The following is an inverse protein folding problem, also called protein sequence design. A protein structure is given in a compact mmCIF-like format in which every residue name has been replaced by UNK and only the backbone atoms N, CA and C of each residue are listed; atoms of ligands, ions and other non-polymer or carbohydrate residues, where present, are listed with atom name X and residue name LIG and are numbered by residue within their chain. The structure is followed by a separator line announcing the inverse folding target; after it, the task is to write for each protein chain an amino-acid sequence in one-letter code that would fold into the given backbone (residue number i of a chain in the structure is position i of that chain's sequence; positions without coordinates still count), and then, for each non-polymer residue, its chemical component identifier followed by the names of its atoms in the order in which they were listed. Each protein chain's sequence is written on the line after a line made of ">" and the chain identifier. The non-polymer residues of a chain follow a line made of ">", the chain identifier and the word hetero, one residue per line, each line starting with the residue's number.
data_IF_950843391606
#
_entry.id   IF_950843391606
#
_cell.length_a   1.000
_cell.length_b   1.000
_cell.length_c   1.000
_cell.angle_alpha   90.00
_cell.angle_beta   90.00
_cell.angle_gamma   90.00
#
_symmetry.space_group_name_H-M   'P 1'
#
loop_
_entity.id
_entity.type
_entity.pdbx_description
1 polymer ?
#
# COMPACT_ATOMS: atom_id res chain seq x y z
N UNK A 1 9.05 2.76 -12.44
CA UNK A 1 9.41 2.53 -13.57
C UNK A 1 10.51 2.13 -13.92
N UNK A 2 11.75 2.46 -12.95
CA UNK A 2 13.06 1.90 -13.79
C UNK A 2 13.34 0.53 -12.56
N UNK A 3 12.54 0.38 -11.57
CA UNK A 3 12.63 -0.97 -11.13
C UNK A 3 12.05 -2.10 -11.64
N UNK A 4 10.95 -2.02 -12.29
CA UNK A 4 10.08 -2.58 -12.92
C UNK A 4 10.86 -3.41 -14.40
N UNK A 5 11.73 -2.46 -15.10
CA UNK A 5 12.76 -2.60 -15.72
C UNK A 5 13.68 -3.17 -15.31
N UNK A 6 14.01 -2.84 -14.34
CA UNK A 6 15.46 -3.27 -13.45
C UNK A 6 14.88 -5.44 -13.24
N UNK A 7 13.74 -5.29 -12.86
CA UNK A 7 13.23 -6.55 -12.22
C UNK A 7 12.78 -7.68 -13.63
N UNK A 8 12.70 -6.75 -14.97
CA UNK A 8 12.37 -7.63 -15.93
C UNK A 8 14.01 -7.81 -16.58
N UNK A 9 14.90 -7.49 -16.33
CA UNK A 9 16.14 -7.40 -17.20
C UNK A 9 16.73 -8.74 -16.24
N UNK A 10 16.69 -8.28 -14.76
CA UNK A 10 17.85 -8.71 -13.80
C UNK A 10 16.71 -9.86 -12.70
N UNK A 11 15.79 -9.88 -13.19
CA UNK A 11 14.91 -10.73 -12.07
C UNK A 11 14.29 -10.74 -10.74
N UNK A 12 13.07 -11.38 -10.59
CA UNK A 12 12.30 -10.19 -9.81
C UNK A 12 12.63 -10.59 -7.92
N UNK A 13 13.60 -11.97 -8.14
CA UNK A 13 14.15 -12.27 -7.12
C UNK A 13 15.44 -11.42 -6.52
N UNK A 14 15.96 -11.00 -7.74
CA UNK A 14 16.86 -10.28 -7.50
C UNK A 14 16.68 -8.57 -7.03
N UNK A 15 15.67 -8.01 -7.62
CA UNK A 15 14.77 -6.81 -6.95
C UNK A 15 14.35 -6.78 -5.74
N UNK A 16 14.02 -7.93 -5.37
CA UNK A 16 13.28 -8.21 -4.01
C UNK A 16 14.51 -8.18 -2.95
N UNK A 17 15.67 -9.20 -2.96
CA UNK A 17 16.92 -8.88 -2.45
C UNK A 17 17.33 -7.77 -2.13
N UNK A 18 17.49 -7.17 -2.94
CA UNK A 18 18.32 -5.57 -3.11
C UNK A 18 17.32 -5.01 -2.29
N UNK A 19 15.92 -4.91 -2.60
CA UNK A 19 14.84 -4.27 -1.36
C UNK A 19 15.21 -4.44 -0.42
N UNK A 20 14.71 -5.65 -0.26
CA UNK A 20 14.79 -6.19 1.41
C UNK A 20 16.22 -5.78 1.96
N UNK A 21 17.53 -5.95 1.82
CA UNK A 21 18.76 -5.73 1.74
C UNK A 21 18.53 -3.99 2.34
N UNK A 22 18.21 -3.49 1.58
CA UNK A 22 18.26 -1.68 1.59
C UNK A 22 17.36 -1.47 2.41
N UNK A 23 16.20 -2.42 3.09
CA UNK A 23 14.97 -2.11 4.11
C UNK A 23 15.83 -2.51 5.51
N UNK A 24 16.93 -3.05 5.43
CA UNK A 24 17.17 -3.95 6.75
C UNK A 24 18.51 -2.53 7.38
N UNK A 25 19.47 -2.14 6.19
CA UNK A 25 19.77 -1.16 5.91
C UNK A 25 19.29 0.23 6.72
N UNK A 26 18.47 0.52 6.21
CA UNK A 26 17.80 1.92 6.38
C UNK A 26 17.36 1.48 7.88
N UNK A 27 16.73 0.44 8.71
CA UNK A 27 16.52 0.01 10.13
C UNK A 27 17.51 0.33 10.72
N UNK A 28 18.58 -0.40 10.53
CA UNK A 28 19.86 -0.32 11.24
C UNK A 28 20.43 1.08 11.22
N UNK A 29 20.39 1.65 10.17
CA UNK A 29 21.09 3.30 9.98
C UNK A 29 20.04 4.03 10.88
N UNK A 30 18.52 3.74 10.74
CA UNK A 30 17.94 4.58 11.52
C UNK A 30 18.24 4.56 13.73
N UNK A 31 18.30 3.67 13.71
CA UNK A 31 18.81 3.60 15.03
C UNK A 31 20.21 4.04 15.64
N UNK A 32 20.73 4.53 14.70
CA UNK A 32 22.26 4.62 14.86
C UNK A 32 22.27 6.36 14.86
N UNK A 33 21.25 7.08 14.24
CA UNK A 33 21.06 8.31 13.53
C UNK A 33 20.65 9.30 14.34
N UNK A 34 20.86 10.13 14.53
CA UNK A 34 20.40 11.53 15.92
C UNK A 34 20.46 12.88 15.05
N UNK A 35 20.93 13.06 13.52
CA UNK A 35 20.65 14.41 13.43
C UNK A 35 19.40 14.60 12.29
N UNK A 36 19.02 15.38 11.77
CA UNK A 36 17.95 15.76 10.77
C UNK A 36 18.35 15.28 9.44
N UNK A 37 19.43 15.63 9.46
CA UNK A 37 20.26 15.84 7.81
C UNK A 37 20.55 14.30 7.65
N UNK A 38 21.38 14.07 8.68
CA UNK A 38 21.27 12.31 8.14
C UNK A 38 20.14 11.25 8.29
N UNK A 39 19.21 11.65 8.68
CA UNK A 39 18.00 11.27 8.66
C UNK A 39 17.33 11.49 7.17
N UNK A 40 17.37 12.52 6.65
CA UNK A 40 17.01 12.71 5.20
C UNK A 40 17.87 11.88 4.51
N UNK A 41 19.32 11.49 4.40
CA UNK A 41 19.88 10.55 3.83
C UNK A 41 19.76 9.40 3.58
N UNK A 42 19.30 9.13 4.67
CA UNK A 42 18.73 7.63 5.04
C UNK A 42 17.43 7.11 4.56
N UNK A 43 16.60 8.25 4.50
CA UNK A 43 15.40 8.11 3.66
C UNK A 43 15.36 7.90 1.96
N UNK A 44 16.45 8.05 1.39
CA UNK A 44 16.78 7.81 -0.04
C UNK A 44 17.12 6.26 0.20
N UNK A 45 17.45 5.92 1.12
CA UNK A 45 17.93 4.32 1.21
C UNK A 45 16.46 3.75 1.07
N UNK A 46 15.53 4.29 2.05
CA UNK A 46 13.90 3.88 2.29
C UNK A 46 13.20 3.51 1.12
N UNK A 47 13.49 4.64 0.62
CA UNK A 47 12.62 5.06 -1.46
C UNK A 47 13.46 4.18 -2.51
N UNK A 48 14.27 4.11 -2.16
CA UNK A 48 14.86 2.91 -3.27
C UNK A 48 14.82 1.03 -2.68
N UNK A 49 14.56 1.05 -1.39
CA UNK A 49 13.74 0.19 -1.14
C UNK A 49 12.51 -0.37 -0.98
N UNK A 50 11.83 0.31 -1.21
CA UNK A 50 10.61 0.61 -1.05
C UNK A 50 9.98 0.50 -2.81
N UNK A 51 10.95 1.27 -3.87
CA UNK A 51 11.03 1.19 -5.45
C UNK A 51 10.92 0.02 -5.75
N UNK A 52 11.73 -1.04 -5.12
CA UNK A 52 12.17 -2.32 -5.77
C UNK A 52 11.31 -3.47 -5.04
N UNK A 53 10.56 -3.27 -3.71
CA UNK A 53 9.88 -3.94 -2.92
C UNK A 53 8.45 -3.72 -3.22
N UNK A 54 7.77 -2.72 -3.61
CA UNK A 54 6.24 -2.28 -4.11
C UNK A 54 5.99 -2.65 -5.33
N UNK A 55 6.07 -3.61 -6.32
CA UNK A 55 5.90 -4.11 -7.35
C UNK A 55 6.45 -5.74 -7.54
N UNK A 56 7.37 -5.56 -6.83
CA UNK A 56 7.93 -7.21 -6.86
C UNK A 56 7.09 -8.65 -6.15
N UNK A 57 6.73 -8.31 -4.94
CA UNK A 57 5.76 -8.80 -4.48
C UNK A 57 4.68 -9.23 -5.22
N UNK A 58 3.96 -8.12 -5.37
CA UNK A 58 2.50 -8.29 -6.31
C UNK A 58 2.62 -9.23 -7.74
N UNK A 59 3.72 -8.70 -8.39
CA UNK A 59 4.05 -9.27 -9.83
C UNK A 59 4.59 -11.11 -9.39
N UNK A 60 5.70 -11.50 -9.00
CA UNK A 60 5.90 -12.58 -8.06
C UNK A 60 4.21 -13.69 -7.98
N UNK A 61 3.48 -12.98 -6.85
CA UNK A 61 2.49 -13.62 -6.16
C UNK A 61 1.01 -13.56 -7.71
N UNK A 62 1.04 -12.47 -8.07
CA UNK A 62 -0.25 -12.70 -9.36
C UNK A 62 0.65 -13.83 -10.78
N UNK A 63 2.03 -14.01 -10.60
CA UNK A 63 1.97 -14.92 -11.89
C UNK A 63 2.10 -16.57 -11.33
N UNK A 64 1.94 -16.41 -9.87
CA UNK A 64 2.22 -18.06 -9.37
C UNK A 64 0.85 -18.16 -9.32
N UNK A 65 -0.13 -17.15 -9.42
CA UNK A 65 -1.14 -17.94 -9.05
C UNK A 65 -1.86 -18.27 -10.87
N UNK A 66 -1.72 -17.48 -12.03
CA UNK A 66 -1.78 -17.32 -13.38
C UNK A 66 -1.10 -18.78 -13.41
N UNK A 67 0.02 -19.36 -13.31
CA UNK A 67 0.30 -20.85 -13.53
C UNK A 67 -0.24 -21.79 -12.95
N UNK A 68 -0.73 -21.71 -11.91
CA UNK A 68 -1.58 -22.44 -10.70
C UNK A 68 -2.99 -22.78 -11.00
N UNK A 69 -3.93 -21.74 -10.60
CA UNK A 69 -4.90 -21.47 -10.71
C UNK A 69 -5.61 -20.63 -11.15
N UNK A 70 -5.66 -20.07 -12.93
CA UNK A 70 -5.85 -18.63 -13.16
C UNK A 70 -7.36 -18.06 -13.05
N UNK A 71 -8.30 -19.06 -12.86
CA UNK A 71 -9.57 -18.88 -12.64
C UNK A 71 -10.29 -18.68 -11.62
N UNK A 72 -9.00 -18.67 -10.63
CA UNK A 72 -9.41 -17.96 -8.72
C UNK A 72 -8.66 -16.96 -8.10
N UNK A 73 -8.24 -16.15 -9.46
CA UNK A 73 -7.46 -15.34 -9.28
C UNK A 73 -7.74 -14.13 -8.62
N UNK A 74 -9.11 -13.58 -8.42
CA UNK A 74 -9.66 -12.73 -7.71
C UNK A 74 -9.78 -13.75 -6.10
N UNK A 75 -10.40 -14.68 -6.02
CA UNK A 75 -10.54 -15.38 -4.74
C UNK A 75 -9.16 -14.74 -3.86
N UNK A 76 -7.94 -15.35 -4.87
CA UNK A 76 -6.37 -15.19 -4.35
C UNK A 76 -6.18 -13.88 -4.28
N UNK A 77 -6.31 -12.92 -4.68
CA UNK A 77 -5.93 -11.61 -4.70
C UNK A 77 -6.95 -10.87 -3.60
N UNK A 78 -8.15 -11.23 -3.28
CA UNK A 78 -8.68 -11.32 -1.91
C UNK A 78 -8.76 -11.78 -0.95
N UNK A 79 -7.71 -12.62 -0.59
CA UNK A 79 -7.18 -13.56 0.66
C UNK A 79 -5.86 -12.62 0.63
N UNK A 80 -4.98 -12.37 -0.39
CA UNK A 80 -3.77 -11.38 -0.23
C UNK A 80 -3.97 -9.93 0.86
N UNK A 81 -4.97 -9.24 0.13
CA UNK A 81 -5.34 -7.97 0.84
C UNK A 81 -5.98 -8.18 2.07
N UNK A 82 -6.76 -9.26 2.89
CA UNK A 82 -7.23 -9.74 4.23
C UNK A 82 -5.79 -10.19 4.74
N UNK A 83 -4.76 -10.63 4.50
CA UNK A 83 -3.62 -11.18 5.08
C UNK A 83 -2.61 -9.98 5.36
N UNK A 84 -2.75 -8.91 4.44
CA UNK A 84 -2.09 -7.02 4.27
C UNK A 84 -2.73 -6.81 5.33
N UNK A 85 -3.98 -6.55 5.48
CA UNK A 85 -4.83 -5.42 6.57
C UNK A 85 -4.46 -6.11 7.93
N UNK A 86 -5.10 -7.46 8.07
CA UNK A 86 -4.86 -8.42 9.22
C UNK A 86 -3.14 -8.45 10.00
N UNK A 87 -2.04 -8.60 8.81
CA UNK A 87 -0.96 -8.74 9.05
C UNK A 87 -0.59 -7.27 10.13
N UNK A 88 -1.12 -5.93 9.10
CA UNK A 88 -0.51 -4.79 9.91
C UNK A 88 -1.22 -4.25 11.40
N UNK A 89 -2.62 -4.74 11.63
CA UNK A 89 -3.17 -4.84 12.64
C UNK A 89 -2.80 -5.54 13.66
N UNK A 90 -2.41 -6.79 13.83
CA UNK A 90 -1.53 -7.46 14.46
C UNK A 90 -0.21 -6.98 14.53
N UNK A 91 0.56 -6.31 13.57
CA UNK A 91 1.64 -5.63 13.91
C UNK A 91 1.50 -4.13 14.89
N UNK A 92 0.47 -3.78 15.06
CA UNK A 92 0.27 -2.44 15.85
C UNK A 92 0.04 -2.91 16.99
N UNK A 93 -0.53 -3.86 17.38
CA UNK A 93 -0.59 -4.38 18.16
C UNK A 93 0.67 -4.58 19.25
N UNK A 94 1.28 -5.66 18.65
CA UNK A 94 2.54 -5.70 18.90
C UNK A 94 3.13 -4.38 19.07
N UNK A 95 3.82 -3.96 17.95
CA UNK A 95 4.11 -2.54 18.39
C UNK A 95 4.27 -1.47 19.22
N UNK A 96 2.85 -1.49 19.33
CA UNK A 96 2.38 -0.44 20.55
C UNK A 96 2.74 -1.14 21.98
N UNK A 97 2.88 -2.55 22.42
CA UNK A 97 3.38 -3.25 23.27
C UNK A 97 4.95 -2.84 23.33
N UNK A 98 5.62 -3.22 22.67
CA UNK A 98 7.04 -3.26 22.42
C UNK A 98 7.37 -1.39 22.94
N UNK A 99 6.30 -0.46 21.88
CA UNK A 99 7.30 1.09 22.29
C UNK A 99 6.77 1.25 23.88
N UNK A 100 6.11 0.72 24.59
CA UNK A 100 6.08 1.04 25.73
C UNK A 100 7.29 0.88 26.76
N UNK A 101 7.84 -0.32 26.27
CA UNK A 101 9.67 -0.55 27.17
C UNK A 101 10.69 1.05 26.17
N UNK A 102 10.68 0.56 25.13
CA UNK A 102 11.51 1.50 24.50
C UNK A 102 11.23 1.63 23.28
N UNK A 103 10.76 2.76 21.78
CA UNK A 103 10.72 3.00 20.52
C UNK A 103 11.94 2.26 20.19
N UNK A 104 13.74 1.73 20.29
CA UNK A 104 14.10 1.12 20.11
C UNK A 104 14.35 -0.15 20.06
N UNK A 105 13.02 -0.90 20.98
CA UNK A 105 12.54 -2.37 20.73
C UNK A 105 11.99 -2.71 19.89
N UNK A 106 11.09 -1.68 19.52
CA UNK A 106 10.61 -1.83 18.37
C UNK A 106 10.84 -2.17 16.74
N UNK A 107 12.25 -1.17 17.05
CA UNK A 107 13.27 -1.73 15.61
C UNK A 107 13.89 -2.60 15.23
N UNK A 108 14.23 -2.96 16.88
CA UNK A 108 14.89 -4.45 17.05
C UNK A 108 14.23 -5.48 16.24
N UNK A 109 12.90 -5.62 16.79
CA UNK A 109 11.74 -6.70 16.48
C UNK A 109 11.60 -6.26 15.19
N UNK A 110 11.45 -5.18 14.12
CA UNK A 110 11.37 -4.95 12.79
C UNK A 110 12.80 -5.84 12.30
N UNK A 111 13.85 -5.45 12.52
CA UNK A 111 15.49 -5.73 11.97
C UNK A 111 15.23 -7.70 11.89
N UNK A 112 15.05 -7.99 13.17
CA UNK A 112 14.98 -9.56 13.49
C UNK A 112 13.69 -10.31 12.67
N UNK A 113 12.40 -9.40 12.33
CA UNK A 113 11.56 -9.90 11.19
C UNK A 113 12.17 -9.71 9.95
N UNK A 114 12.89 -8.74 9.29
CA UNK A 114 13.27 -8.50 8.39
C UNK A 114 14.23 -9.22 7.41
N UNK A 115 15.13 -9.99 8.86
CA UNK A 115 15.79 -10.99 7.93
C UNK A 115 15.52 -11.91 8.34
N UNK A 116 14.49 -12.16 8.77
CA UNK A 116 13.83 -13.76 8.76
C UNK A 116 13.34 -13.68 7.67
N UNK A 117 12.62 -12.62 6.98
CA UNK A 117 11.96 -12.69 5.58
C UNK A 117 12.89 -12.45 4.34
N UNK A 118 14.31 -11.86 4.74
CA UNK A 118 15.46 -11.88 3.70
C UNK A 118 15.79 -13.12 3.77
N UNK A 119 16.24 -14.10 4.37
CA UNK A 119 16.34 -15.94 4.34
C UNK A 119 15.54 -16.13 3.82
N UNK A 120 14.00 -15.89 3.63
CA UNK A 120 13.10 -17.02 2.47
C UNK A 120 13.18 -16.47 1.76
N UNK A 121 13.23 -15.07 1.01
CA UNK A 121 13.49 -14.87 -0.17
C UNK A 121 15.15 -15.68 -0.99
N UNK A 122 16.09 -16.04 -0.55
CA UNK A 122 16.70 -17.07 -0.57
C UNK A 122 16.60 -18.64 -0.97
N UNK A 123 15.44 -18.80 -0.62
CA UNK A 123 14.69 -20.35 -0.18
C UNK A 123 13.77 -20.29 -1.38
N UNK A 124 13.00 -19.13 -1.90
CA UNK A 124 12.31 -18.80 -2.93
C UNK A 124 13.14 -19.40 -4.31
N UNK A 125 12.07 -20.33 -4.89
CA UNK A 125 12.61 -20.57 -6.37
C UNK A 125 11.88 -19.97 -7.16
N UNK A 126 12.23 -18.71 -8.30
CA UNK A 126 11.93 -18.04 -9.19
C UNK A 126 10.96 -18.78 -10.62
N UNK A 127 9.78 -18.48 -10.55
CA UNK A 127 9.08 -19.35 -11.55
C UNK A 127 8.95 -18.19 -12.66
N UNK A 128 10.36 -18.41 -13.02
CA UNK A 128 9.98 -17.37 -14.26
C UNK A 128 9.51 -18.03 -15.74
N UNK A 129 8.33 -17.00 -16.02
CA UNK A 129 8.21 -16.99 -17.81
C UNK A 129 8.44 -16.13 -18.65
N UNK A 130 9.82 -16.40 -19.06
CA UNK A 130 10.81 -15.85 -19.89
C UNK A 130 10.31 -15.91 -21.81
N UNK A 131 9.72 -14.67 -21.50
CA UNK A 131 9.00 -14.32 -22.94
C UNK A 131 10.38 -13.75 -23.23
N UNK A 132 11.87 -14.14 -23.72
CA UNK A 132 12.69 -13.37 -24.50
C UNK A 132 12.05 -12.60 -25.52
N UNK A 133 11.23 -12.19 -25.91
CA UNK A 133 10.29 -11.25 -26.91
C UNK A 133 9.55 -9.95 -26.60
N UNK A 134 9.95 -9.84 -25.08
CA UNK A 134 9.30 -8.16 -24.60
C UNK A 134 10.03 -7.68 -23.73
N UNK A 135 10.95 -8.01 -23.97
CA UNK A 135 12.07 -6.58 -23.83
C UNK A 135 11.66 -5.55 -24.29
N UNK A 136 11.03 -4.39 -23.39
CA UNK A 136 10.60 -3.36 -24.18
C UNK A 136 12.18 -2.20 -23.41
N UNK A 137 12.62 -1.89 -25.01
CA UNK A 137 13.85 -0.43 -24.53
C UNK A 137 13.19 0.24 -23.48
N UNK A 138 14.22 0.81 -22.65
CA UNK A 138 13.95 1.75 -21.72
C UNK A 138 13.61 3.18 -22.13
N UNK A 139 13.37 3.00 -24.13
CA UNK A 139 13.52 4.31 -24.78
C UNK A 139 11.42 4.92 -24.63
N UNK A 140 11.05 3.13 -24.57
CA UNK A 140 9.85 3.18 -24.66
C UNK A 140 8.94 3.65 -24.21
N UNK A 141 9.28 3.15 -22.85
CA UNK A 141 9.08 3.82 -21.22
C UNK A 141 9.02 5.59 -21.28
N UNK A 142 9.35 6.29 -21.82
CA UNK A 142 9.99 7.29 -22.13
C UNK A 142 9.00 8.09 -23.33
N UNK A 143 8.51 7.09 -23.93
CA UNK A 143 7.72 7.80 -24.87
C UNK A 143 6.36 7.71 -24.70
N UNK A 144 6.10 7.10 -24.14
CA UNK A 144 4.71 6.45 -22.84
C UNK A 144 4.38 8.07 -22.63
N UNK A 145 5.09 8.72 -22.02
CA UNK A 145 5.34 10.23 -21.39
C UNK A 145 4.68 10.73 -22.59
N UNK A 146 5.14 11.02 -23.99
CA UNK A 146 4.15 11.60 -24.78
C UNK A 146 3.02 11.43 -25.78
N UNK A 147 2.74 10.43 -25.08
CA UNK A 147 1.15 9.57 -25.83
C UNK A 147 0.30 10.10 -24.50
N UNK A 148 -0.01 11.20 -24.28
CA UNK A 148 -1.17 11.27 -22.75
C UNK A 148 -2.62 11.15 -24.13
N UNK A 149 -2.67 11.06 -25.07
CA UNK A 149 -3.45 11.63 -25.86
C UNK A 149 -4.70 10.12 -25.88
N UNK A 150 -4.14 9.34 -25.49
CA UNK A 150 -4.88 8.12 -25.36
C UNK A 150 -5.53 7.91 -23.96
N UNK A 151 -5.63 8.45 -22.98
CA UNK A 151 -6.26 8.47 -21.79
C UNK A 151 -7.95 9.49 -21.89
N UNK A 152 -8.69 7.94 -22.13
CA UNK A 152 -10.02 8.42 -21.81
C UNK A 152 -9.87 9.65 -20.56
N UNK A 153 -10.87 10.47 -20.76
CA UNK A 153 -10.99 11.12 -19.54
C UNK A 153 -11.45 10.59 -18.32
N UNK A 154 -12.61 9.10 -18.81
CA UNK A 154 -12.88 8.84 -17.64
C UNK A 154 -11.54 7.70 -16.90
N UNK A 155 -10.49 7.31 -17.47
CA UNK A 155 -9.33 6.55 -16.64
C UNK A 155 -8.28 7.91 -15.96
N UNK A 156 -8.48 8.89 -16.71
CA UNK A 156 -8.07 10.26 -16.28
C UNK A 156 -8.70 10.23 -14.29
N UNK A 157 -10.13 10.65 -14.51
CA UNK A 157 -11.00 10.32 -13.23
C UNK A 157 -10.85 9.57 -12.28
N UNK A 158 -10.46 8.00 -12.76
CA UNK A 158 -10.12 6.89 -12.09
C UNK A 158 -8.97 7.05 -11.39
N UNK A 159 -7.81 7.75 -12.15
CA UNK A 159 -6.24 7.53 -11.54
C UNK A 159 -6.28 8.86 -10.47
N UNK A 160 -6.80 10.31 -10.75
CA UNK A 160 -6.65 11.06 -10.08
C UNK A 160 -7.62 11.53 -8.74
N UNK A 161 -8.93 11.19 -8.77
CA UNK A 161 -9.67 11.08 -8.00
C UNK A 161 -9.08 10.30 -6.81
N UNK A 162 -8.77 9.01 -6.81
CA UNK A 162 -7.95 8.32 -5.42
C UNK A 162 -6.90 8.75 -4.77
N UNK A 163 -6.09 8.89 -6.00
CA UNK A 163 -5.00 9.81 -5.40
C UNK A 163 -5.14 11.26 -4.57
N UNK A 164 -6.18 11.94 -5.05
CA UNK A 164 -6.43 12.92 -4.09
C UNK A 164 -6.76 12.77 -2.96
N UNK A 165 -7.56 11.77 -2.91
CA UNK A 165 -8.24 11.11 -1.48
C UNK A 165 -7.24 10.86 -0.98
N UNK A 166 -6.30 9.96 -1.38
CA UNK A 166 -4.75 9.49 -0.81
C UNK A 166 -4.28 10.79 0.19
N UNK A 167 -3.86 11.75 -0.78
CA UNK A 167 -3.58 13.40 -0.27
C UNK A 167 -3.76 13.41 0.77
N UNK A 168 -4.86 13.44 1.35
CA UNK A 168 -5.79 13.82 2.28
C UNK A 168 -5.84 12.76 3.56
N UNK A 169 -5.97 11.49 3.00
CA UNK A 169 -6.15 10.93 4.52
C UNK A 169 -4.83 9.74 4.63
N UNK A 170 -3.84 10.03 4.03
CA UNK A 170 -2.31 9.32 4.18
C UNK A 170 -1.50 10.18 4.96
N UNK A 171 -1.58 11.43 5.42
CA UNK A 171 -0.82 12.46 6.26
C UNK A 171 -1.39 12.31 7.64
N UNK A 172 -3.00 12.47 7.57
CA UNK A 172 -3.85 12.07 9.03
C UNK A 172 -3.44 10.33 9.69
N UNK A 173 -3.31 9.52 8.60
CA UNK A 173 -3.02 7.76 9.01
C UNK A 173 -1.57 8.34 9.83
N UNK A 174 -0.64 8.83 9.14
CA UNK A 174 0.64 8.89 9.65
C UNK A 174 0.86 9.37 11.25
N UNK A 175 0.41 10.95 11.04
CA UNK A 175 -0.14 11.66 11.93
C UNK A 175 -0.98 11.42 13.01
N UNK A 176 -1.86 10.59 13.20
CA UNK A 176 -2.88 10.41 14.08
C UNK A 176 -2.45 9.72 15.38
N UNK A 177 -1.42 8.81 15.22
CA UNK A 177 -0.76 8.40 16.49
C UNK A 177 -0.22 9.37 17.22
N UNK A 178 0.29 10.52 16.69
CA UNK A 178 1.37 11.88 17.27
C UNK A 178 0.00 12.55 18.19
N UNK A 179 -1.38 12.51 17.46
CA UNK A 179 -2.26 13.28 17.85
C UNK A 179 -2.59 12.54 19.18
N UNK A 180 -3.05 11.40 19.17
CA UNK A 180 -3.21 10.60 20.51
C UNK A 180 -2.18 10.51 21.42
N UNK A 181 -1.35 10.65 21.17
CA UNK A 181 -0.06 10.64 21.95
C UNK A 181 -0.43 12.22 22.51
N UNK A 182 -0.29 13.20 22.01
CA UNK A 182 -0.41 14.43 22.52
C UNK A 182 -1.90 14.73 23.64
N UNK A 183 -2.60 13.53 23.54
CA UNK A 183 -3.80 13.54 24.50
C UNK A 183 -3.19 12.76 25.35
N UNK A 184 -1.81 12.10 26.02
CA UNK A 184 -1.68 11.50 27.14
C UNK A 184 -1.90 9.99 27.08
N UNK A 185 -2.52 9.43 25.66
CA UNK A 185 -2.65 7.84 25.56
C UNK A 185 -1.88 7.17 25.11
N UNK A 186 -1.43 5.76 26.12
CA UNK A 186 -0.40 5.32 26.52
C UNK A 186 -0.54 4.75 24.62
N UNK A 187 1.09 3.99 24.55
CA UNK A 187 1.35 3.73 23.07
C UNK A 187 0.86 2.43 22.90
N UNK A 188 0.52 1.30 23.67
CA UNK A 188 -0.29 0.21 23.57
C UNK A 188 -1.57 0.55 23.27
N UNK A 189 -2.17 1.30 24.06
CA UNK A 189 -3.86 2.00 23.56
C UNK A 189 -4.20 2.35 21.85
N UNK A 190 -2.84 3.20 21.53
CA UNK A 190 -2.34 3.66 20.46
C UNK A 190 -2.46 2.49 19.12
N UNK A 191 -1.86 1.65 19.69
CA UNK A 191 -1.57 0.36 18.46
C UNK A 191 -2.76 -0.44 18.72
N UNK A 192 -3.69 -0.60 19.49
CA UNK A 192 -4.60 -1.36 20.09
C UNK A 192 -5.79 -0.51 18.73
N UNK A 193 -6.15 0.59 18.81
CA UNK A 193 -7.00 1.43 18.55
C UNK A 193 -6.80 1.39 16.94
N UNK A 194 -5.38 1.37 16.50
CA UNK A 194 -4.88 1.59 14.64
C UNK A 194 -4.99 0.02 14.47
N UNK A 195 -4.86 -1.41 15.51
CA UNK A 195 -5.64 -2.52 14.89
C UNK A 195 -6.65 -2.89 14.41
N UNK A 196 -7.79 -1.70 15.02
CA UNK A 196 -9.50 -1.74 15.20
C UNK A 196 -9.17 -1.45 13.51
N UNK A 197 -8.74 -0.06 13.29
CA UNK A 197 -8.66 0.69 11.60
C UNK A 197 -8.61 -0.49 10.76
N UNK A 198 -7.33 -1.33 11.01
CA UNK A 198 -7.01 -2.14 10.06
C UNK A 198 -8.03 -3.55 9.93
N UNK A 199 -8.06 -3.92 11.22
CA UNK A 199 -9.23 -4.90 10.59
C UNK A 199 -10.71 -4.47 10.30
N UNK A 200 -11.23 -3.17 10.60
CA UNK A 200 -12.14 -2.91 10.15
C UNK A 200 -12.12 -2.77 7.99
N UNK A 201 -10.76 -2.31 7.51
CA UNK A 201 -10.79 -2.24 6.64
C UNK A 201 -10.93 -3.36 5.71
N UNK A 202 -10.33 -4.48 6.56
CA UNK A 202 -10.10 -5.80 6.14
C UNK A 202 -11.63 -6.45 5.86
N UNK A 203 -12.33 -6.55 7.18
CA UNK A 203 -13.62 -6.69 6.89
C UNK A 203 -14.97 -5.94 5.76
N UNK A 204 -14.49 -4.50 5.82
CA UNK A 204 -15.40 -3.59 4.50
C UNK A 204 -14.76 -4.25 3.26
N UNK A 205 -13.27 -4.83 3.18
CA UNK A 205 -12.65 -5.02 2.27
C UNK A 205 -13.42 -6.25 1.19
N UNK A 206 -13.96 -7.10 1.66
CA UNK A 206 -14.84 -8.29 1.60
C UNK A 206 -15.82 -7.98 1.28
N UNK A 207 -16.52 -7.08 2.17
CA UNK A 207 -17.62 -6.34 1.94
C UNK A 207 -17.90 -5.93 0.53
N UNK A 208 -16.85 -4.96 0.13
CA UNK A 208 -17.12 -4.35 -1.06
C UNK A 208 -17.66 -4.94 -2.21
N UNK A 209 -17.04 -6.11 -2.93
CA UNK A 209 -18.31 -6.59 -3.50
C UNK A 209 -19.69 -6.89 -3.09
N UNK A 210 -19.89 -7.52 -2.55
CA UNK A 210 -21.75 -7.61 -2.04
C UNK A 210 -21.99 -5.63 -2.26
N UNK A 211 -21.39 -4.77 -1.58
CA UNK A 211 -21.54 -3.56 -1.95
C UNK A 211 -22.13 -3.21 -3.12
N UNK A 212 -20.95 -3.38 -3.85
CA UNK A 212 -20.88 -3.24 -5.57
C UNK A 212 -22.34 -3.46 -6.18
N UNK A 213 -22.45 -5.29 -5.96
CA UNK A 213 -23.52 -5.80 -6.38
C UNK A 213 -24.84 -5.68 -5.82
N UNK A 214 -24.61 -4.82 -5.07
CA UNK A 214 -26.29 -4.17 -4.40
C UNK A 214 -26.46 -2.96 -5.19
N UNK A 215 -25.56 -1.56 -4.72
CA UNK A 215 -25.46 -0.20 -4.92
C UNK A 215 -24.80 0.44 -6.19
N UNK A 216 -24.42 -0.79 -7.09
CA UNK A 216 -23.93 -0.52 -8.20
C UNK A 216 -22.04 -0.09 -7.80
N UNK A 217 -21.43 0.15 -8.61
CA UNK A 217 -20.17 0.44 -9.22
C UNK A 217 -20.14 1.97 -8.86
N UNK A 218 -21.08 2.98 -9.64
CA UNK A 218 -20.88 4.66 -9.47
C UNK A 218 -21.71 5.00 -7.98
N UNK A 219 -22.08 4.21 -7.24
CA UNK A 219 -21.70 4.62 -6.29
C UNK A 219 -20.92 4.62 -5.23
N UNK A 220 -20.33 3.76 -5.29
CA UNK A 220 -18.73 3.63 -4.51
C UNK A 220 -17.73 4.55 -5.30
N UNK A 221 -18.12 4.48 -6.46
CA UNK A 221 -16.64 5.36 -7.46
C UNK A 221 -17.19 6.83 -7.59
N UNK A 222 -18.29 7.23 -7.55
CA UNK A 222 -18.91 9.04 -7.23
C UNK A 222 -19.62 9.24 -5.96
N UNK A 223 -20.46 8.57 -5.33
CA UNK A 223 -21.18 9.04 -4.14
C UNK A 223 -20.37 8.91 -2.68
N UNK A 224 -19.39 7.58 -2.92
CA UNK A 224 -18.73 7.05 -1.27
C UNK A 224 -17.34 7.94 -1.17
N UNK A 225 -17.28 8.86 -2.06
CA UNK A 225 -15.69 9.76 -2.51
C UNK A 225 -16.65 11.15 -1.25
N UNK A 226 -17.54 11.81 -1.65
CA UNK A 226 -18.44 12.77 -0.80
C UNK A 226 -18.71 12.59 0.39
N UNK A 227 -19.15 11.63 0.67
CA UNK A 227 -19.30 10.86 2.07
C UNK A 227 -18.33 10.97 3.05
N UNK A 228 -16.47 10.62 2.41
CA UNK A 228 -15.42 10.48 3.16
C UNK A 228 -15.16 11.63 3.36
N UNK A 229 -15.11 12.88 2.57
CA UNK A 229 -14.94 13.70 2.58
C UNK A 229 -15.90 14.67 3.55
N UNK A 230 -16.88 14.36 3.73
CA UNK A 230 -17.79 14.91 4.93
C UNK A 230 -17.56 14.55 6.19
N UNK A 231 -17.15 13.34 6.44
CA UNK A 231 -16.90 12.35 7.33
C UNK A 231 -15.29 13.32 7.97
N UNK A 232 -14.41 13.36 6.96
CA UNK A 232 -13.17 13.74 7.18
C UNK A 232 -13.55 15.34 7.94
N UNK A 233 -14.42 16.24 7.35
CA UNK A 233 -14.90 17.66 7.84
C UNK A 233 -15.29 17.50 9.13
N UNK A 234 -15.89 16.26 8.92
CA UNK A 234 -16.90 16.42 10.78
C UNK A 234 -15.57 16.13 12.11
N UNK A 235 -14.81 15.10 11.38
CA UNK A 235 -13.58 14.65 12.15
C UNK A 235 -12.90 15.64 12.48
N UNK A 236 -12.57 16.66 11.75
CA UNK A 236 -11.52 17.84 11.98
C UNK A 236 -11.91 18.57 12.76
N UNK A 237 -13.80 18.87 12.82
CA UNK A 237 -14.08 19.56 14.02
C UNK A 237 -14.27 19.20 15.27
N UNK A 238 -14.26 17.68 15.37
CA UNK A 238 -14.58 16.76 16.81
C UNK A 238 -13.02 16.49 17.94
N UNK A 239 -11.89 16.80 16.75
CA UNK A 239 -10.31 16.75 17.29
C UNK A 239 -10.42 16.53 18.79
N UNK A 240 -11.07 17.30 19.48
CA UNK A 240 -11.11 17.33 20.89
C UNK A 240 -11.76 16.35 21.82
N UNK A 241 -12.57 15.42 20.99
CA UNK A 241 -13.36 14.41 21.29
C UNK A 241 -13.07 13.42 20.66
N UNK A 242 -11.89 12.59 21.49
CA UNK A 242 -10.75 11.62 20.75
C UNK A 242 -11.58 10.05 20.80
N UNK A 243 -12.77 9.72 21.35
CA UNK A 243 -13.39 8.97 21.03
C UNK A 243 -14.55 8.70 19.63
N UNK A 244 -14.85 10.11 19.51
CA UNK A 244 -15.12 10.27 18.44
C UNK A 244 -14.55 10.04 17.11
N UNK A 245 -13.57 10.84 17.33
CA UNK A 245 -12.69 11.20 15.97
C UNK A 245 -12.25 9.98 15.78
N UNK A 246 -11.90 8.77 16.36
CA UNK A 246 -11.74 7.62 16.41
C UNK A 246 -12.68 6.82 15.60
N UNK A 247 -13.70 7.07 16.20
CA UNK A 247 -14.98 6.56 15.65
C UNK A 247 -14.90 6.67 14.06
N UNK A 248 -14.99 8.20 13.61
CA UNK A 248 -14.89 8.78 12.32
C UNK A 248 -13.93 8.17 11.26
N UNK A 249 -12.52 8.06 12.27
CA UNK A 249 -11.50 7.36 11.36
C UNK A 249 -11.36 5.86 10.93
N UNK A 250 -12.34 4.70 11.91
CA UNK A 250 -12.52 3.52 12.08
C UNK A 250 -13.53 3.62 10.55
N UNK A 251 -14.73 4.63 10.66
CA UNK A 251 -15.31 5.02 8.86
C UNK A 251 -14.85 5.07 7.89
N UNK A 252 -14.21 6.30 8.11
CA UNK A 252 -13.91 6.82 7.00
C UNK A 252 -13.00 6.09 6.20
N UNK A 253 -11.69 5.11 6.92
CA UNK A 253 -10.62 3.84 6.83
C UNK A 253 -11.58 2.81 6.34
N UNK A 254 -12.70 2.35 6.51
CA UNK A 254 -13.81 1.13 6.56
C UNK A 254 -14.14 1.24 4.97
N UNK A 255 -14.62 2.82 4.62
CA UNK A 255 -15.09 2.70 3.21
C UNK A 255 -14.06 3.64 2.33
N UNK A 256 -13.02 4.00 3.04
CA UNK A 256 -11.87 3.96 2.00
C UNK A 256 -11.27 2.61 0.86
N UNK A 257 -11.54 1.52 2.02
CA UNK A 257 -11.04 -0.23 1.66
C UNK A 257 -12.12 0.02 0.16
N UNK A 258 -12.91 0.30 0.97
CA UNK A 258 -14.47 -0.26 -0.37
C UNK A 258 -14.12 0.37 -1.54
N UNK A 259 -13.34 2.05 -1.56
CA UNK A 259 -13.68 2.47 -2.89
C UNK A 259 -12.79 2.26 -3.47
N UNK A 260 -11.39 1.94 -2.63
CA UNK A 260 -10.00 1.68 -3.33
C UNK A 260 -10.22 0.42 -4.04
N UNK A 261 -10.78 -0.97 -4.01
CA UNK A 261 -11.17 -1.96 -4.46
C UNK A 261 -12.04 -1.18 -5.56
N UNK A 262 -13.41 -0.70 -5.16
CA UNK A 262 -13.91 -0.49 -6.37
C UNK A 262 -13.62 0.14 -7.64
N UNK A 263 -12.48 1.28 -7.12
CA UNK A 263 -11.63 2.18 -8.59
C UNK A 263 -10.70 0.81 -8.89
N UNK A 264 -10.08 -0.01 -8.21
CA UNK A 264 -9.33 -0.70 -8.97
C UNK A 264 -10.23 -1.69 -10.24
N UNK A 265 -11.31 -2.07 -9.74
CA UNK A 265 -11.78 -2.97 -10.73
C UNK A 265 -12.47 -2.01 -11.40
N UNK A 266 -12.93 -1.26 -11.52
CA UNK A 266 -13.24 0.11 -12.69
C UNK A 266 -12.28 0.14 -13.96
N UNK A 267 -11.12 0.70 -12.60
CA UNK A 267 -9.92 1.24 -13.65
C UNK A 267 -9.12 -0.25 -14.25
N UNK A 268 -9.39 -1.33 -13.89
CA UNK A 268 -8.96 -2.66 -15.07
C UNK A 268 -9.89 -3.04 -15.70
N UNK A 269 -11.03 -2.99 -15.71
CA UNK A 269 -12.04 -2.97 -16.45
C UNK A 269 -12.36 -2.00 -17.28
N UNK A 270 -11.51 -0.56 -17.50
CA UNK A 270 -11.44 0.44 -18.32
C UNK A 270 -10.47 0.31 -19.23
N UNK A 271 -9.34 -0.47 -18.66
CA UNK A 271 -7.83 0.03 -19.21
C UNK A 271 -7.62 -1.46 -20.47
N UNK A 272 -6.87 -1.01 -21.59
CA UNK A 272 -6.89 -2.33 -22.17
C UNK A 272 -5.46 -3.22 -22.43
N UNK A 273 -5.72 -4.21 -22.42
CA UNK A 273 -4.60 -5.29 -22.06
C UNK A 273 -2.77 -4.50 -22.69
N UNK A 274 -3.00 -3.75 -23.42
CA UNK A 274 -1.84 -3.67 -24.18
C UNK A 274 -0.87 -2.12 -22.85
N UNK A 275 -1.61 -1.61 -22.47
CA UNK A 275 -1.29 -0.44 -21.81
C UNK A 275 -1.79 -0.65 -20.36
N UNK A 276 -2.14 -1.97 -19.99
CA UNK A 276 -2.54 -2.21 -18.41
C UNK A 276 -1.19 -2.01 -17.35
N UNK A 277 -0.24 -2.28 -17.17
CA UNK A 277 0.86 -2.28 -16.60
C UNK A 277 1.30 -1.30 -16.66
N UNK A 278 1.41 -0.25 -17.75
CA UNK A 278 1.69 1.63 -17.60
C UNK A 278 0.92 2.09 -16.40
N UNK A 279 -0.26 2.30 -16.70
CA UNK A 279 -1.93 2.71 -16.17
C UNK A 279 -1.32 2.23 -14.93
N UNK A 280 -1.60 1.32 -14.74
CA UNK A 280 -1.24 0.92 -12.78
C UNK A 280 -0.29 1.09 -12.30
N UNK A 281 0.83 1.04 -12.69
CA UNK A 281 2.65 1.90 -12.53
C UNK A 281 2.24 3.26 -12.19
N UNK A 282 1.39 4.40 -12.99
CA UNK A 282 1.27 5.73 -13.02
C UNK A 282 0.35 5.79 -11.68
N UNK A 283 -0.49 5.00 -11.72
CA UNK A 283 -1.23 5.03 -10.40
C UNK A 283 -0.75 4.68 -8.74
N UNK A 284 0.35 3.98 -9.04
CA UNK A 284 0.64 3.61 -7.94
C UNK A 284 1.84 4.74 -7.82
N UNK A 285 2.01 5.51 -8.73
CA UNK A 285 3.20 6.41 -8.82
C UNK A 285 2.48 7.79 -7.89
N UNK A 286 1.35 7.83 -8.38
CA UNK A 286 0.77 9.05 -7.65
C UNK A 286 0.24 8.98 -6.50
N UNK A 287 -0.13 7.90 -5.93
CA UNK A 287 -0.78 7.28 -4.84
C UNK A 287 0.56 7.13 -3.17
N UNK A 288 1.36 7.21 -3.89
CA UNK A 288 2.74 6.56 -3.10
C UNK A 288 3.13 8.17 -2.76
#
# INVERSE_FOLDING_TARGET
>A
IPSGVFSDKYGRKTCAFIGQFSLIVFLISTLITRSYNSFLLISIIRGISFAFLSGTADCIFSESILKCCPDKMDYYMGIDKILFYCSIGLSSIIGGFLARYSYATVFYFDIAIQIICFIFIFIFKETRMFNNNQIKEPKECFRFFRGFDFLNYKVIYLILLPAILAICFLPYEDYYSVLLKSHNITENVIGFMFSCVMFSQSVFGICAQKINSKLGYDFSVRKLPFIMVTLFIIMSIFQGHILLSWLLYVCCASLMSINNISYNSCLQKSIEDTNRGTILSLRSLLIA
#
